data_IF_097816686139
#
_entry.id   IF_097816686139
#
_cell.length_a   1.000
_cell.length_b   1.000
_cell.length_c   1.000
_cell.angle_alpha   90.00
_cell.angle_beta   90.00
_cell.angle_gamma   90.00
#
_symmetry.space_group_name_H-M   'P 1'
#
loop_
_entity.id
_entity.type
_entity.pdbx_description
1 polymer ?
#
# COMPACT_ATOMS: atom_id res chain seq x y z
N UNK A 1 -15.97 -6.62 10.04
CA UNK A 1 -15.47 -7.80 9.25
C UNK A 1 -14.37 -8.33 9.45
N UNK A 2 -13.32 -7.26 8.90
CA UNK A 2 -11.58 -7.49 8.84
C UNK A 2 -10.80 -7.25 9.37
N UNK A 3 -11.45 -7.87 10.63
CA UNK A 3 -10.33 -8.29 12.06
C UNK A 3 -9.48 -9.16 11.67
N UNK A 4 -8.54 -8.87 11.80
CA UNK A 4 -6.73 -9.87 11.63
C UNK A 4 -6.41 -10.60 10.69
N UNK A 5 -7.22 -9.75 9.26
CA UNK A 5 -6.97 -9.59 8.07
C UNK A 5 -6.30 -8.63 7.64
N UNK A 6 -4.98 -8.84 6.80
CA UNK A 6 -3.98 -8.42 5.77
C UNK A 6 -4.83 -7.31 4.90
N UNK A 7 -3.88 -6.18 4.82
CA UNK A 7 -4.52 -5.10 4.37
C UNK A 7 -3.38 -4.24 4.12
N UNK A 8 -3.11 -3.95 3.08
CA UNK A 8 -2.09 -2.57 2.76
C UNK A 8 -2.97 -1.36 1.30
N UNK A 9 -2.89 -0.58 2.06
CA UNK A 9 -3.27 0.99 1.02
C UNK A 9 -2.75 1.00 -0.06
N UNK A 10 -2.86 1.66 -1.00
CA UNK A 10 -1.88 2.07 -2.42
C UNK A 10 -2.66 2.91 -3.28
N UNK A 11 -1.93 4.44 -3.84
CA UNK A 11 -2.65 5.31 -3.93
C UNK A 11 -1.59 5.24 -5.28
N UNK A 12 -2.55 6.45 -6.10
CA UNK A 12 -1.85 6.79 -7.48
C UNK A 12 -2.21 8.61 -7.20
N UNK A 13 -1.14 9.66 -7.76
CA UNK A 13 -1.61 10.54 -7.95
C UNK A 13 -0.56 11.68 -8.35
N UNK A 14 -0.75 12.47 -9.11
CA UNK A 14 0.36 13.12 -10.39
C UNK A 14 0.66 14.27 -9.52
N UNK A 15 0.32 14.61 -8.27
CA UNK A 15 1.28 15.38 -7.33
C UNK A 15 1.15 15.39 -6.09
N UNK A 16 0.43 15.85 -5.47
CA UNK A 16 -0.46 16.15 -4.25
C UNK A 16 -1.40 14.95 -3.75
N UNK A 17 -1.66 14.97 -2.32
CA UNK A 17 -2.94 14.24 -1.97
C UNK A 17 -2.72 12.96 -1.61
N UNK A 18 -1.45 12.40 -1.79
CA UNK A 18 -1.41 10.76 -2.21
C UNK A 18 -1.16 10.19 -0.76
N UNK A 19 -0.48 11.22 -0.28
CA UNK A 19 -0.08 10.93 1.57
C UNK A 19 -1.75 10.99 2.38
N UNK A 20 -2.60 12.03 2.35
CA UNK A 20 -3.79 12.41 2.96
C UNK A 20 -4.62 10.80 2.64
N UNK A 21 -5.02 10.55 1.33
CA UNK A 21 -5.06 9.15 0.73
C UNK A 21 -5.26 8.21 1.50
N UNK A 22 -4.07 8.06 1.38
CA UNK A 22 -2.94 6.48 2.02
C UNK A 22 -3.41 6.77 3.36
N UNK A 23 -3.12 7.49 4.12
CA UNK A 23 -3.55 8.08 5.41
C UNK A 23 -4.99 7.48 6.01
N UNK A 24 -5.83 8.11 5.15
CA UNK A 24 -7.40 7.68 5.22
C UNK A 24 -7.80 6.16 5.51
N UNK A 25 -7.22 5.50 4.19
CA UNK A 25 -6.97 4.18 3.91
C UNK A 25 -6.41 3.31 5.32
N UNK A 26 -5.48 4.07 5.70
CA UNK A 26 -4.82 3.51 6.34
C UNK A 26 -5.29 3.41 8.07
N UNK A 27 -6.12 4.54 8.20
CA UNK A 27 -6.76 4.79 9.50
C UNK A 27 -8.00 4.01 9.52
N UNK A 28 -8.85 3.71 8.54
CA UNK A 28 -10.04 2.67 7.95
C UNK A 28 -10.02 0.89 8.48
N UNK A 29 -8.26 1.06 8.33
CA UNK A 29 -7.91 -0.75 8.13
C UNK A 29 -7.65 -0.73 9.85
N UNK A 30 -6.90 0.19 10.57
CA UNK A 30 -6.67 0.69 11.92
C UNK A 30 -8.27 -0.05 12.66
N UNK A 31 -9.41 0.77 12.92
CA UNK A 31 -10.05 0.64 13.31
C UNK A 31 -11.09 -0.29 13.04
N UNK A 32 -10.68 -1.16 11.81
CA UNK A 32 -11.39 -2.87 12.01
C UNK A 32 -10.65 -3.76 12.11
N UNK A 33 -9.48 -3.36 13.34
CA UNK A 33 -8.32 -4.02 13.69
C UNK A 33 -7.44 -5.28 12.32
N UNK A 34 -7.33 -4.71 11.35
CA UNK A 34 -6.79 -5.22 10.83
C UNK A 34 -4.82 -5.06 10.85
N UNK A 35 -3.98 -5.85 9.78
CA UNK A 35 -2.78 -6.21 10.28
C UNK A 35 -2.22 -5.22 8.75
N UNK A 36 -1.48 -3.80 9.16
CA UNK A 36 -1.53 -3.23 7.85
C UNK A 36 0.21 -3.17 7.48
N UNK A 37 0.90 -3.82 6.55
CA UNK A 37 2.51 -4.18 6.74
C UNK A 37 2.97 -2.96 5.88
N UNK A 38 3.85 -2.81 6.46
CA UNK A 38 4.51 -1.57 4.95
C UNK A 38 5.23 -2.00 4.12
N UNK A 39 6.13 -1.16 3.42
CA UNK A 39 6.78 -1.51 2.49
C UNK A 39 7.98 -0.27 2.82
N UNK A 40 9.39 -0.32 1.66
CA UNK A 40 10.44 0.94 2.37
C UNK A 40 10.01 2.00 2.05
N UNK A 41 8.67 2.48 1.82
CA UNK A 41 8.52 3.92 1.45
C UNK A 41 6.61 3.98 1.82
N UNK A 42 6.13 5.13 1.70
CA UNK A 42 4.60 5.61 1.44
C UNK A 42 4.29 4.47 0.15
N UNK A 43 3.20 4.02 0.21
CA UNK A 43 2.72 2.85 -1.05
C UNK A 43 2.02 3.88 -1.67
N UNK A 44 2.64 4.93 -2.49
CA UNK A 44 2.52 5.88 -3.52
C UNK A 44 2.94 5.52 -4.79
N UNK A 45 2.44 5.94 -5.61
CA UNK A 45 3.31 5.99 -7.32
C UNK A 45 2.54 7.56 -8.03
N UNK A 46 3.36 7.79 -8.74
CA UNK A 46 2.98 9.00 -9.25
C UNK A 46 3.16 9.02 -11.13
N UNK A 47 1.94 8.98 -11.23
CA UNK A 47 1.45 9.27 -12.71
C UNK A 47 0.57 10.39 -13.04
N UNK A 48 0.51 10.92 -14.40
CA UNK A 48 -0.58 11.96 -14.39
C UNK A 48 -1.75 11.61 -15.54
N UNK A 49 -0.99 10.44 -16.87
CA UNK A 49 -1.94 9.98 -17.48
C UNK A 49 -1.97 8.39 -16.97
N UNK A 50 -3.46 7.89 -17.92
CA UNK A 50 -3.39 5.64 -17.63
C UNK A 50 -2.02 5.52 -18.20
N UNK A 51 -1.53 4.93 -17.03
CA UNK A 51 -0.18 4.20 -17.70
C UNK A 51 1.28 4.41 -17.37
N UNK A 52 1.49 6.14 -17.09
CA UNK A 52 2.38 6.54 -16.47
C UNK A 52 2.99 6.31 -15.09
N UNK A 53 2.04 5.87 -14.61
CA UNK A 53 2.30 4.94 -13.28
C UNK A 53 3.56 3.97 -13.51
N UNK A 54 3.81 3.43 -14.37
CA UNK A 54 4.87 2.39 -14.34
C UNK A 54 6.04 2.61 -15.19
N UNK A 55 6.35 3.86 -15.07
CA UNK A 55 7.73 5.01 -15.64
C UNK A 55 8.17 5.42 -14.24
N UNK A 56 7.04 5.74 -12.77
CA UNK A 56 7.98 5.25 -11.65
C UNK A 56 8.50 4.44 -11.27
N UNK A 57 9.95 4.35 -10.98
CA UNK A 57 10.10 3.35 -11.14
C UNK A 57 10.81 3.55 -9.30
N UNK A 58 10.45 4.37 -8.36
CA UNK A 58 11.08 4.70 -6.95
C UNK A 58 9.40 3.80 -6.43
N UNK A 59 8.39 4.29 -6.90
CA UNK A 59 6.70 3.57 -6.87
C UNK A 59 6.83 2.04 -7.28
N UNK A 60 7.25 1.72 -8.09
CA UNK A 60 7.29 0.81 -8.63
C UNK A 60 8.47 -0.32 -7.59
N UNK A 61 9.26 0.01 -7.01
CA UNK A 61 10.10 -0.44 -6.19
C UNK A 61 9.79 -0.66 -4.71
N UNK A 62 8.99 0.52 -4.78
CA UNK A 62 8.17 0.19 -3.46
C UNK A 62 6.84 -0.86 -3.27
N UNK A 63 6.06 -0.78 -4.42
CA UNK A 63 4.90 -1.46 -4.76
C UNK A 63 5.50 -3.33 -4.58
N UNK A 64 6.73 -3.35 -5.28
CA UNK A 64 7.72 -4.72 -5.13
C UNK A 64 7.61 -5.06 -3.63
N UNK A 65 8.59 -4.16 -3.14
CA UNK A 65 8.36 -4.60 -1.83
C UNK A 65 7.62 -4.81 -0.75
N UNK A 66 6.78 -3.64 -0.98
CA UNK A 66 5.29 -3.98 -0.34
C UNK A 66 4.48 -5.41 -0.68
N UNK A 67 4.79 -6.00 -1.85
CA UNK A 67 4.22 -7.41 -2.38
C UNK A 67 5.26 -8.24 -1.41
N UNK A 68 6.43 -8.29 -1.63
CA UNK A 68 7.20 -8.98 -0.73
C UNK A 68 6.86 -9.07 1.05
N UNK A 69 6.67 -8.14 1.38
CA UNK A 69 6.19 -8.03 2.86
C UNK A 69 4.70 -8.64 3.10
N UNK A 70 3.73 -8.34 2.15
CA UNK A 70 2.16 -8.83 2.27
C UNK A 70 2.50 -10.65 2.02
N UNK A 71 3.63 -11.09 0.94
CA UNK A 71 3.68 -12.58 1.58
C UNK A 71 4.08 -12.99 1.95
N UNK A 72 5.11 -11.99 2.57
CA UNK A 72 6.41 -12.92 4.09
C UNK A 72 4.63 -12.61 4.99
N UNK A 73 4.16 -11.85 5.26
CA UNK A 73 3.06 -11.69 6.45
C UNK A 73 1.79 -13.06 6.31
N UNK A 74 1.37 -12.88 4.65
CA UNK A 74 0.28 -13.83 4.88
C UNK A 74 0.70 -15.50 4.99
N UNK A 75 1.70 -15.58 4.69
CA UNK A 75 2.76 -17.05 4.97
C UNK A 75 2.54 -17.33 6.34
N UNK A 76 3.23 -16.41 7.06
CA UNK A 76 2.69 -16.04 8.52
C UNK A 76 2.01 -15.92 9.58
N UNK A 77 0.75 -16.05 9.13
CA UNK A 77 -0.36 -16.00 9.28
C UNK A 77 -1.60 -17.41 9.08
N UNK A 78 -1.08 -17.66 7.89
CA UNK A 78 -1.69 -19.24 7.12
C UNK A 78 -0.83 -20.40 8.29
N UNK A 79 -0.16 -20.35 9.02
CA UNK A 79 0.25 -21.56 9.89
C UNK A 79 -1.00 -21.81 10.99
#
# INVERSE_FOLDING_TARGET
MFRRKVGAAVVSASREGALNVYNAITDFFLIEEMVVPGSCYWNTGIGFDKGEVSEDKDGLHTMEVLGQNMAWLLKKLNT
#
